data_IF_389055621182
#
_entry.id   IF_389055621182
#
_cell.length_a   1.000
_cell.length_b   1.000
_cell.length_c   1.000
_cell.angle_alpha   90.00
_cell.angle_beta   90.00
_cell.angle_gamma   90.00
#
_symmetry.space_group_name_H-M   'P 1'
#
loop_
_entity.id
_entity.type
_entity.pdbx_description
1 polymer ?
#
# COMPACT_ATOMS: atom_id res chain seq x y z
N UNK A 1 24.99 12.89 7.81
CA UNK A 1 24.15 13.39 6.51
C UNK A 1 23.52 11.83 6.35
N UNK A 2 22.31 12.02 6.14
CA UNK A 2 21.59 10.62 5.88
C UNK A 2 21.79 10.74 4.23
N UNK A 3 22.24 9.64 3.61
CA UNK A 3 21.88 9.66 2.49
C UNK A 3 21.20 9.60 1.60
N UNK A 4 20.22 10.36 1.66
CA UNK A 4 18.12 9.84 1.29
C UNK A 4 18.55 10.04 -0.41
N UNK A 5 17.78 9.47 -1.17
CA UNK A 5 17.81 8.81 -2.37
C UNK A 5 16.55 9.28 -3.10
N UNK A 6 15.34 9.03 -2.19
CA UNK A 6 14.18 9.96 -2.63
C UNK A 6 13.55 9.69 -0.89
N UNK A 7 12.83 10.63 -1.46
CA UNK A 7 11.53 10.49 0.24
C UNK A 7 9.65 10.51 -0.26
N UNK A 8 9.07 10.32 0.40
CA UNK A 8 8.30 10.32 -0.08
C UNK A 8 7.03 11.09 1.06
N UNK A 9 5.81 11.29 0.47
CA UNK A 9 5.28 12.42 1.25
C UNK A 9 3.44 12.35 1.09
N UNK A 10 2.91 11.87 2.53
CA UNK A 10 1.41 12.05 2.45
C UNK A 10 1.33 11.95 4.13
N UNK A 11 1.45 9.90 4.29
CA UNK A 11 1.23 9.61 5.76
C UNK A 11 -0.04 9.49 6.52
N UNK A 12 -0.25 9.27 7.54
CA UNK A 12 0.83 9.38 8.73
C UNK A 12 1.66 7.96 8.65
N UNK A 13 2.56 7.83 9.14
CA UNK A 13 3.31 6.59 9.79
C UNK A 13 2.26 5.65 10.52
N UNK A 14 1.97 4.58 10.22
CA UNK A 14 1.03 3.45 10.54
C UNK A 14 1.83 2.34 11.02
N UNK A 15 2.86 1.86 11.19
CA UNK A 15 3.74 1.36 12.37
C UNK A 15 5.38 1.88 11.76
N UNK A 16 5.83 1.72 13.02
CA UNK A 16 7.38 2.42 12.94
C UNK A 16 8.00 1.26 13.85
N UNK A 17 8.99 0.99 13.61
CA UNK A 17 10.13 0.00 14.75
C UNK A 17 9.08 -1.16 14.95
N UNK A 18 8.44 -2.13 14.18
CA UNK A 18 7.51 -3.22 14.50
C UNK A 18 6.43 -3.03 15.66
N UNK A 19 5.92 -1.64 16.51
CA UNK A 19 4.93 -0.80 17.25
C UNK A 19 4.12 -0.41 16.08
N UNK A 20 2.68 -0.73 16.30
CA UNK A 20 1.57 -0.24 15.74
C UNK A 20 0.96 1.20 16.30
N UNK A 21 0.62 2.13 15.34
CA UNK A 21 0.87 3.68 15.64
C UNK A 21 -0.68 3.93 15.87
N UNK A 22 -1.14 5.06 16.39
CA UNK A 22 -2.58 5.38 16.44
C UNK A 22 -2.38 6.89 15.94
N UNK A 23 -3.54 6.80 15.27
CA UNK A 23 -3.67 8.18 14.68
C UNK A 23 -4.54 9.16 15.08
N UNK A 24 -4.84 9.75 15.73
CA UNK A 24 -5.94 10.61 16.57
C UNK A 24 -6.16 11.53 15.00
N UNK A 25 -5.27 12.52 14.84
CA UNK A 25 -5.75 13.31 13.64
C UNK A 25 -4.46 13.69 12.90
N UNK A 26 -4.60 14.32 11.93
CA UNK A 26 -3.29 14.47 10.81
C UNK A 26 -3.84 15.50 9.69
N UNK A 27 -3.13 15.98 8.78
CA UNK A 27 -3.71 17.12 8.54
C UNK A 27 -4.32 17.06 6.88
N UNK A 28 -4.35 15.16 6.55
CA UNK A 28 -5.46 14.80 5.95
C UNK A 28 -6.86 15.16 6.25
N UNK A 29 -6.92 15.24 7.31
CA UNK A 29 -8.74 15.24 8.02
C UNK A 29 -9.51 13.82 8.38
N UNK A 30 -9.16 12.85 7.57
CA UNK A 30 -9.71 12.02 7.57
C UNK A 30 -9.46 10.41 7.87
N UNK A 31 -9.07 10.24 9.22
CA UNK A 31 -8.78 9.56 9.98
C UNK A 31 -9.69 8.36 10.24
N UNK A 32 -10.95 9.00 10.83
CA UNK A 32 -11.99 7.82 10.78
C UNK A 32 -13.10 7.49 9.85
N UNK A 33 -12.34 8.40 8.57
CA UNK A 33 -13.48 7.74 7.08
C UNK A 33 -12.80 6.54 6.61
N UNK A 34 -14.00 5.91 6.28
CA UNK A 34 -13.75 4.75 5.66
C UNK A 34 -14.03 4.85 3.98
N UNK A 35 -12.33 5.03 3.49
CA UNK A 35 -12.14 4.83 2.35
C UNK A 35 -11.47 3.80 1.78
N UNK A 36 -10.98 3.68 0.29
CA UNK A 36 -10.06 2.89 -0.40
C UNK A 36 -8.53 3.77 0.30
N UNK A 37 -7.64 2.34 0.28
CA UNK A 37 -6.39 3.46 0.82
C UNK A 37 -5.08 2.18 0.89
N UNK A 38 -4.02 2.70 0.62
CA UNK A 38 -2.48 2.69 0.33
C UNK A 38 -1.49 2.71 0.93
N UNK A 39 -0.63 1.92 0.87
CA UNK A 39 0.03 1.83 1.83
C UNK A 39 1.48 1.00 1.55
N UNK A 40 2.64 1.67 1.89
CA UNK A 40 3.56 1.02 2.06
C UNK A 40 4.08 0.39 2.91
N UNK A 41 4.69 -0.84 2.77
CA UNK A 41 5.47 -1.29 4.40
C UNK A 41 6.94 -2.04 3.97
N UNK A 42 7.32 -2.36 4.86
CA UNK A 42 8.77 -2.95 5.45
C UNK A 42 8.40 -4.01 6.27
N UNK A 43 8.98 -5.37 5.43
CA UNK A 43 8.86 -6.43 6.23
C UNK A 43 10.09 -6.97 7.07
N UNK A 44 11.12 -6.41 6.30
CA UNK A 44 12.55 -6.43 7.13
C UNK A 44 13.58 -5.58 5.30
N UNK A 45 14.80 -5.83 5.54
CA UNK A 45 15.93 -5.04 4.95
C UNK A 45 15.42 -6.21 3.33
N UNK A 46 15.17 -4.74 2.76
CA UNK A 46 14.59 -4.36 1.57
C UNK A 46 13.22 -5.55 0.94
N UNK A 47 12.99 -6.36 1.94
CA UNK A 47 11.37 -6.50 1.83
C UNK A 47 10.38 -5.72 1.97
N UNK A 48 9.46 -5.96 1.07
CA UNK A 48 8.43 -4.83 0.92
C UNK A 48 6.91 -5.31 0.61
N UNK A 49 6.27 -4.18 1.38
CA UNK A 49 4.64 -4.50 1.27
C UNK A 49 3.89 -3.32 0.24
N UNK A 50 3.20 -3.87 -0.71
CA UNK A 50 2.02 -2.79 -1.47
C UNK A 50 1.11 -3.61 -1.05
N UNK A 51 0.10 -2.62 -0.09
CA UNK A 51 -1.29 -3.06 0.03
C UNK A 51 -2.23 -1.98 -0.60
N UNK A 52 -3.77 -2.52 -0.76
CA UNK A 52 -4.49 -2.06 -0.85
C UNK A 52 -6.06 -2.40 -0.04
N UNK A 53 -6.64 -1.47 0.36
CA UNK A 53 -7.82 -2.01 0.80
C UNK A 53 -9.17 -1.14 0.00
N UNK A 54 -9.08 -1.74 -1.48
CA UNK A 54 -10.61 -1.55 -1.74
C UNK A 54 -12.35 -1.57 -1.65
N UNK A 55 -12.89 -0.63 -1.67
CA UNK A 55 -14.36 -1.01 -1.64
C UNK A 55 -14.47 -1.93 -3.14
N UNK A 56 -15.32 -3.20 -2.56
CA UNK A 56 -15.99 -4.44 -3.31
C UNK A 56 -17.03 -4.66 -3.28
N UNK A 57 -18.50 -4.55 -3.58
CA UNK A 57 -19.17 -5.35 -3.38
C UNK A 57 -20.08 -4.98 -2.04
N UNK A 58 -20.10 -4.15 -1.46
CA UNK A 58 -20.87 -4.08 -0.34
C UNK A 58 -19.88 -4.20 0.94
N UNK A 59 -18.19 -4.97 0.72
CA UNK A 59 -17.79 -4.75 1.90
C UNK A 59 -17.18 -3.29 2.44
N UNK A 60 -16.91 -2.57 3.52
CA UNK A 60 -16.19 -2.25 4.30
C UNK A 60 -15.10 -1.74 4.20
N UNK A 61 -14.45 -0.35 3.49
CA UNK A 61 -13.41 0.53 2.98
C UNK A 61 -12.59 0.27 4.05
N UNK A 62 -11.64 0.67 4.95
CA UNK A 62 -10.89 1.32 5.48
C UNK A 62 -10.59 2.19 6.70
N UNK A 63 -10.62 2.55 7.75
CA UNK A 63 -9.97 3.83 8.44
C UNK A 63 -8.82 3.66 8.05
N UNK A 64 -7.73 4.80 8.31
CA UNK A 64 -6.56 5.01 8.98
C UNK A 64 -6.12 3.88 9.93
N UNK A 65 -6.56 3.78 11.09
CA UNK A 65 -6.18 3.02 12.38
C UNK A 65 -6.44 0.93 11.92
N UNK A 66 -7.17 1.26 11.70
CA UNK A 66 -7.81 -0.43 10.71
C UNK A 66 -7.02 -0.58 9.91
N UNK A 67 -6.05 0.51 8.64
CA UNK A 67 -5.70 -0.02 7.55
C UNK A 67 -3.78 -0.42 8.24
N UNK A 68 -3.85 0.59 9.21
CA UNK A 68 -2.63 0.25 9.62
C UNK A 68 -2.13 -0.85 10.99
N UNK A 69 -3.20 -1.56 11.32
CA UNK A 69 -3.59 -2.86 11.83
C UNK A 69 -3.19 -4.03 11.09
N UNK A 70 -4.05 -3.75 9.70
CA UNK A 70 -3.85 -4.84 9.44
C UNK A 70 -2.28 -5.03 8.36
N UNK A 71 -1.53 -3.76 8.41
CA UNK A 71 -0.50 -3.99 8.08
C UNK A 71 0.86 -4.44 8.69
N UNK A 72 0.30 -4.27 9.91
CA UNK A 72 0.90 -4.58 11.53
C UNK A 72 0.93 -5.87 11.27
N UNK A 73 -0.56 -6.56 11.55
CA UNK A 73 -0.92 -7.99 11.28
C UNK A 73 0.00 -9.13 10.35
N UNK A 74 0.51 -8.31 9.09
CA UNK A 74 1.17 -8.75 7.84
C UNK A 74 2.75 -8.89 8.31
N UNK A 75 2.75 -8.27 9.58
CA UNK A 75 4.52 -8.51 9.97
C UNK A 75 5.07 -7.47 9.64
N UNK A 76 5.01 -5.97 9.11
CA UNK A 76 5.39 -4.78 8.75
C UNK A 76 6.35 -4.13 10.12
N UNK A 77 7.38 -3.61 9.87
CA UNK A 77 8.15 -3.31 10.82
C UNK A 77 8.34 -1.72 10.54
N UNK A 78 8.03 -1.57 9.26
CA UNK A 78 7.32 -0.13 8.99
C UNK A 78 6.26 -0.09 8.31
N UNK A 79 5.41 0.83 8.47
CA UNK A 79 4.56 1.23 7.00
C UNK A 79 4.24 2.67 6.99
N UNK A 80 4.21 3.03 6.45
CA UNK A 80 3.64 4.23 5.67
C UNK A 80 1.87 4.83 4.76
N UNK A 81 1.31 5.31 5.59
CA UNK A 81 -0.05 5.87 4.59
C UNK A 81 0.39 6.62 3.16
N UNK A 82 -0.25 6.13 2.19
CA UNK A 82 0.08 6.92 0.89
C UNK A 82 -1.29 7.18 0.51
N UNK A 83 -1.59 8.18 -0.65
CA UNK A 83 -2.89 8.41 -1.20
C UNK A 83 -3.73 7.21 -1.44
N UNK A 84 -4.94 7.66 -0.81
CA UNK A 84 -6.29 6.24 -1.25
C UNK A 84 -7.13 7.03 -2.37
N UNK A 85 -8.45 5.82 -2.04
CA UNK A 85 -9.52 6.49 -3.34
C UNK A 85 -9.39 5.88 -4.33
N UNK A 86 -9.39 6.41 -5.78
CA UNK A 86 -9.23 6.11 -6.80
C UNK A 86 -7.23 5.69 -7.20
N UNK A 87 -6.71 6.23 -6.09
CA UNK A 87 -5.64 6.24 -6.29
C UNK A 87 -5.00 4.86 -5.36
N UNK A 88 -5.81 4.18 -4.57
CA UNK A 88 -5.62 2.68 -4.18
C UNK A 88 -5.56 1.50 -5.67
N UNK A 89 -4.18 1.78 -6.17
CA UNK A 89 -4.38 0.65 -7.34
C UNK A 89 -2.83 0.01 -7.11
N UNK A 90 -2.90 -0.95 -7.46
CA UNK A 90 -1.93 -2.01 -8.11
C UNK A 90 -1.57 -2.37 -9.38
N UNK A 91 -0.92 -2.03 -9.91
CA UNK A 91 -0.60 -2.68 -11.24
C UNK A 91 0.36 -3.43 -11.34
N UNK A 92 -0.09 -4.85 -12.01
CA UNK A 92 0.86 -6.04 -12.14
C UNK A 92 1.49 -6.61 -13.48
N UNK A 93 2.16 -6.28 -13.85
CA UNK A 93 2.43 -6.54 -15.96
C UNK A 93 1.44 -5.73 -16.42
N UNK A 94 1.32 -4.38 -16.13
CA UNK A 94 0.98 -3.45 -16.91
C UNK A 94 -1.01 -4.06 -16.68
N UNK A 95 -1.64 -4.52 -15.82
CA UNK A 95 -3.02 -4.32 -15.57
C UNK A 95 -3.32 -4.50 -14.25
N UNK A 96 -4.44 -3.75 -13.61
CA UNK A 96 -4.68 -3.72 -12.26
C UNK A 96 -5.29 -4.96 -11.94
N UNK A 97 -4.72 -5.10 -10.61
CA UNK A 97 -4.79 -6.70 -9.81
C UNK A 97 -6.32 -6.24 -8.94
N UNK A 98 -6.95 -4.74 -8.77
CA UNK A 98 -7.43 -4.20 -7.87
C UNK A 98 -8.46 -3.47 -8.26
N UNK A 99 -10.18 -3.79 -7.74
CA UNK A 99 -11.02 -2.33 -8.01
C UNK A 99 -10.17 -0.70 -7.77
N UNK A 100 -10.55 -0.19 -8.40
CA UNK A 100 -10.34 1.24 -8.41
C UNK A 100 -11.82 1.69 -7.86
N UNK A 101 -11.43 2.77 -7.11
CA UNK A 101 -12.85 3.34 -6.71
C UNK A 101 -13.44 4.17 -8.09
N UNK A 102 -14.97 4.01 -7.90
CA UNK A 102 -15.63 4.93 -9.13
C UNK A 102 -15.38 4.23 -10.34
N UNK A 103 -14.45 3.20 -10.37
CA UNK A 103 -14.33 2.29 -11.97
C UNK A 103 -13.04 2.91 -12.84
N UNK A 104 -12.83 4.04 -12.52
CA UNK A 104 -11.81 5.00 -13.21
C UNK A 104 -10.63 5.13 -12.09
N UNK A 105 -9.58 5.41 -13.02
CA UNK A 105 -8.55 5.91 -12.81
C UNK A 105 -8.49 7.47 -12.56
N UNK A 106 -7.72 7.95 -11.48
CA UNK A 106 -7.35 8.86 -11.41
C UNK A 106 -5.57 9.77 -12.05
N UNK A 107 -5.95 10.76 -12.48
CA UNK A 107 -4.15 11.51 -13.04
C UNK A 107 -3.24 11.86 -11.39
N UNK A 108 -2.42 11.19 -11.83
CA UNK A 108 -1.44 10.97 -10.51
C UNK A 108 -0.02 11.85 -11.37
N UNK A 109 0.58 12.28 -10.06
CA UNK A 109 2.23 13.11 -10.31
C UNK A 109 2.97 12.19 -10.68
N UNK A 110 2.78 10.95 -10.00
CA UNK A 110 3.98 9.82 -9.52
C UNK A 110 3.62 8.82 -9.25
N UNK A 111 4.31 7.70 -9.22
CA UNK A 111 3.87 5.85 -8.75
C UNK A 111 4.87 5.59 -7.93
N UNK A 112 4.87 4.58 -7.23
CA UNK A 112 5.93 3.20 -6.41
C UNK A 112 6.11 2.31 -7.86
N UNK A 113 7.47 2.00 -8.30
CA UNK A 113 7.52 0.47 -8.81
C UNK A 113 8.53 0.08 -8.35
N UNK A 114 7.87 -1.44 -9.01
CA UNK A 114 9.56 -2.19 -8.55
C UNK A 114 9.71 -2.77 -9.97
N UNK A 115 10.67 -3.32 -10.55
CA UNK A 115 10.81 -3.90 -11.73
C UNK A 115 12.10 -4.83 -11.25
N UNK A 116 11.65 -6.53 -12.13
CA UNK A 116 12.28 -7.64 -11.54
C UNK A 116 14.08 -7.04 -12.08
N UNK A 117 14.79 -7.61 -12.05
CA UNK A 117 16.56 -7.85 -12.59
C UNK A 117 16.54 -9.17 -13.18
N UNK A 118 15.68 -10.10 -13.14
CA UNK A 118 15.68 -11.14 -13.67
C UNK A 118 15.20 -10.83 -15.27
N UNK A 119 15.78 -12.08 -16.29
CA UNK A 119 15.51 -12.03 -17.45
C UNK A 119 13.52 -12.62 -16.96
N UNK A 120 12.55 -12.34 -18.25
CA UNK A 120 10.90 -12.29 -18.30
C UNK A 120 10.79 -13.65 -18.32
N UNK A 121 11.84 -14.74 -18.86
CA UNK A 121 11.29 -16.28 -18.93
C UNK A 121 11.82 -16.62 -17.41
N UNK A 122 13.18 -16.29 -16.67
CA UNK A 122 12.89 -16.81 -15.50
C UNK A 122 11.68 -16.36 -14.41
N UNK A 123 11.47 -15.33 -14.74
CA UNK A 123 10.89 -14.77 -13.66
C UNK A 123 8.94 -15.40 -13.65
N UNK A 124 9.14 -15.42 -14.82
CA UNK A 124 7.56 -16.08 -14.81
C UNK A 124 7.33 -17.68 -14.28
N UNK A 125 8.45 -17.94 -14.19
CA UNK A 125 8.65 -19.43 -13.66
C UNK A 125 8.44 -19.47 -12.15
N UNK A 126 9.25 -18.18 -11.22
CA UNK A 126 9.48 -18.09 -9.89
C UNK A 126 8.02 -17.73 -8.92
N UNK A 127 7.21 -17.21 -10.23
CA UNK A 127 5.86 -16.68 -9.45
C UNK A 127 4.90 -18.03 -9.34
N UNK A 128 4.84 -18.52 -8.43
CA UNK A 128 3.87 -19.59 -7.58
C UNK A 128 2.45 -18.37 -7.08
N UNK A 129 1.99 -18.36 -7.94
CA UNK A 129 0.84 -17.45 -7.21
C UNK A 129 0.05 -18.39 -6.48
N UNK A 130 -0.03 -18.40 -5.09
CA UNK A 130 -0.49 -18.60 -4.00
C UNK A 130 -1.80 -17.63 -3.77
N UNK A 131 -2.89 -18.36 -4.94
CA UNK A 131 -4.49 -17.64 -4.73
C UNK A 131 -4.78 -17.76 -2.90
N UNK A 132 -4.83 -16.97 -2.41
CA UNK A 132 -5.55 -17.19 -1.35
C UNK A 132 -6.90 -17.40 -1.35
N UNK A 133 -7.55 -18.29 -1.56
CA UNK A 133 -8.99 -18.54 -1.36
C UNK A 133 -10.14 -17.92 -0.11
#
# INVERSE_FOLDING_TARGET
>A
ENDVVFSLSFGPVLVDNGELQYCESYPIGEIDTMYSRAGLGMLGDLHYLLMTVNHTDGRPRANVNEFGRYMYEKGCIKAYNMDGGQTSEIVFNGTPVNYIDFGAERTVSDIIYFASALPEMEWAQSVQTEVLQ
#
